data_IF_898163175592
#
_entry.id   IF_898163175592
#
_cell.length_a   1.000
_cell.length_b   1.000
_cell.length_c   1.000
_cell.angle_alpha   90.00
_cell.angle_beta   90.00
_cell.angle_gamma   90.00
#
_symmetry.space_group_name_H-M   'P 1'
#
loop_
_entity.id
_entity.type
_entity.pdbx_description
1 polymer ?
2 non-polymer ?
3 non-polymer ?
4 water ?
#
# COMPACT_ATOMS: atom_id res chain seq x y z
N UNK A 15 16.98 -17.08 -1.10
CA UNK A 15 15.61 -16.52 -1.01
C UNK A 15 15.56 -15.07 -1.48
N UNK A 16 15.08 -14.83 -2.71
CA UNK A 16 15.21 -13.48 -3.27
C UNK A 16 14.13 -12.52 -2.82
N UNK A 17 13.06 -13.01 -2.20
CA UNK A 17 11.98 -12.14 -1.74
C UNK A 17 11.63 -12.49 -0.31
N UNK A 18 11.92 -11.56 0.59
CA UNK A 18 11.68 -11.76 2.02
C UNK A 18 10.70 -10.71 2.50
N UNK A 19 9.99 -11.04 3.55
CA UNK A 19 9.13 -10.06 4.23
C UNK A 19 9.50 -10.00 5.71
N UNK A 20 9.19 -8.85 6.33
CA UNK A 20 9.35 -8.67 7.77
C UNK A 20 8.19 -7.83 8.26
N UNK A 21 7.33 -8.37 9.13
CA UNK A 21 6.13 -7.66 9.55
C UNK A 21 6.15 -7.47 11.05
N UNK A 22 5.93 -6.20 11.49
CA UNK A 22 5.98 -5.84 12.90
C UNK A 22 4.67 -5.21 13.35
N UNK A 23 4.35 -5.40 14.61
CA UNK A 23 3.12 -4.88 15.24
C UNK A 23 3.53 -3.74 16.14
N UNK A 24 3.12 -2.50 15.77
CA UNK A 24 3.50 -1.30 16.49
C UNK A 24 2.67 -1.06 17.76
N UNK A 25 1.57 -1.81 17.96
CA UNK A 25 0.76 -1.69 19.14
C UNK A 25 1.34 -2.51 20.30
N UNK A 26 1.83 -3.71 19.95
CA UNK A 26 2.27 -4.68 20.94
C UNK A 26 3.78 -4.79 21.03
N UNK A 27 4.50 -4.27 20.04
CA UNK A 27 5.97 -4.37 20.15
C UNK A 27 6.50 -5.76 19.87
N UNK A 28 5.82 -6.51 19.00
CA UNK A 28 6.22 -7.88 18.68
C UNK A 28 6.16 -8.05 17.17
N UNK A 29 6.81 -9.06 16.62
CA UNK A 29 6.59 -9.33 15.20
C UNK A 29 5.14 -9.77 14.99
N UNK A 30 4.62 -9.44 13.81
CA UNK A 30 3.21 -9.77 13.52
C UNK A 30 3.17 -11.16 12.91
N UNK A 31 2.85 -12.15 13.74
CA UNK A 31 2.82 -13.54 13.29
C UNK A 31 1.44 -13.91 12.77
N UNK A 32 1.40 -14.92 11.91
CA UNK A 32 0.17 -15.48 11.38
C UNK A 32 -0.53 -14.51 10.43
N UNK A 33 0.23 -13.62 9.78
CA UNK A 33 -0.33 -12.72 8.75
C UNK A 33 -0.26 -13.45 7.40
N UNK A 34 -1.42 -13.59 6.74
CA UNK A 34 -1.47 -14.25 5.43
C UNK A 34 -0.89 -13.31 4.38
N UNK A 35 0.01 -13.82 3.56
CA UNK A 35 0.66 -13.06 2.51
C UNK A 35 0.52 -13.80 1.19
N UNK A 36 0.25 -13.05 0.12
CA UNK A 36 0.23 -13.62 -1.23
C UNK A 36 1.12 -12.78 -2.14
N UNK A 37 1.81 -13.40 -3.09
CA UNK A 37 2.64 -12.69 -4.05
C UNK A 37 2.05 -12.92 -5.43
N UNK A 38 1.86 -11.83 -6.19
CA UNK A 38 1.35 -11.89 -7.55
C UNK A 38 2.33 -11.22 -8.51
N UNK A 39 2.31 -11.65 -9.76
CA UNK A 39 3.08 -11.00 -10.82
C UNK A 39 2.12 -10.57 -11.90
N UNK A 40 2.28 -9.32 -12.37
CA UNK A 40 1.34 -8.81 -13.39
C UNK A 40 1.62 -9.39 -14.76
N UNK A 41 0.58 -9.87 -15.43
CA UNK A 41 0.92 -10.28 -16.78
C UNK A 41 0.67 -9.09 -17.72
N UNK A 42 0.99 -9.30 -19.00
CA UNK A 42 0.93 -8.22 -19.98
C UNK A 42 -0.48 -7.65 -20.06
N UNK A 43 -1.49 -8.52 -19.97
CA UNK A 43 -2.87 -8.04 -19.98
C UNK A 43 -3.16 -7.07 -18.85
N UNK A 44 -2.37 -7.08 -17.76
CA UNK A 44 -2.65 -6.27 -16.61
C UNK A 44 -3.26 -7.05 -15.46
N UNK A 45 -3.65 -8.30 -15.69
CA UNK A 45 -4.17 -9.12 -14.61
C UNK A 45 -3.02 -9.61 -13.74
N UNK A 46 -3.37 -10.05 -12.55
CA UNK A 46 -2.39 -10.46 -11.55
C UNK A 46 -2.42 -11.99 -11.45
N UNK A 47 -1.23 -12.63 -11.57
CA UNK A 47 -1.07 -14.08 -11.51
C UNK A 47 -0.47 -14.43 -10.14
N UNK A 48 -1.15 -15.26 -9.33
CA UNK A 48 -0.56 -15.59 -8.03
C UNK A 48 0.61 -16.53 -8.23
N UNK A 49 1.76 -16.21 -7.59
CA UNK A 49 2.95 -17.05 -7.63
C UNK A 49 3.36 -17.60 -6.28
N UNK A 50 2.93 -17.03 -5.16
CA UNK A 50 3.37 -17.47 -3.84
C UNK A 50 2.25 -17.26 -2.82
N UNK A 51 2.37 -18.00 -1.74
CA UNK A 51 1.55 -17.76 -0.55
C UNK A 51 2.35 -18.15 0.67
N UNK A 52 2.01 -17.54 1.79
CA UNK A 52 2.64 -17.97 3.02
C UNK A 52 1.93 -17.29 4.19
N UNK A 53 2.34 -17.65 5.41
CA UNK A 53 1.87 -16.93 6.59
C UNK A 53 3.08 -16.63 7.44
N UNK A 54 3.10 -15.39 7.96
CA UNK A 54 4.30 -15.03 8.71
C UNK A 54 4.47 -15.92 9.94
N UNK A 55 5.73 -16.14 10.25
CA UNK A 55 6.06 -16.98 11.40
C UNK A 55 6.21 -16.13 12.67
N UNK A 56 6.79 -16.73 13.73
CA UNK A 56 6.80 -16.00 14.99
C UNK A 56 7.73 -14.80 14.96
N UNK A 57 8.65 -14.68 14.00
CA UNK A 57 9.49 -13.49 13.84
C UNK A 57 8.99 -12.58 12.72
N UNK A 58 7.78 -12.81 12.24
CA UNK A 58 7.15 -11.94 11.25
C UNK A 58 7.69 -12.14 9.85
N UNK A 59 8.26 -13.33 9.55
CA UNK A 59 8.95 -13.61 8.29
C UNK A 59 8.32 -14.81 7.60
N UNK A 60 8.66 -15.01 6.31
CA UNK A 60 8.22 -16.21 5.59
C UNK A 60 9.42 -16.74 4.83
N UNK A 61 9.80 -17.98 5.11
CA UNK A 61 10.88 -18.60 4.37
C UNK A 61 10.36 -19.21 3.08
N UNK A 62 11.21 -19.14 2.05
CA UNK A 62 10.94 -19.80 0.77
C UNK A 62 9.64 -19.34 0.10
N UNK A 63 9.40 -18.04 0.12
CA UNK A 63 8.25 -17.50 -0.58
C UNK A 63 8.29 -17.81 -2.08
N UNK A 64 9.46 -17.65 -2.72
CA UNK A 64 9.56 -17.84 -4.16
C UNK A 64 10.99 -18.24 -4.48
N UNK A 65 11.20 -18.94 -5.59
CA UNK A 65 12.54 -19.28 -6.01
C UNK A 65 13.08 -18.24 -6.97
N UNK A 66 14.42 -18.25 -7.11
CA UNK A 66 15.03 -17.39 -8.11
C UNK A 66 14.45 -17.70 -9.49
N UNK A 67 14.19 -18.99 -9.74
CA UNK A 67 13.72 -19.39 -11.07
C UNK A 67 12.38 -18.74 -11.38
N UNK A 68 11.48 -18.69 -10.40
CA UNK A 68 10.16 -18.12 -10.64
C UNK A 68 10.20 -16.61 -10.65
N UNK A 69 11.16 -16.01 -9.93
CA UNK A 69 11.17 -14.57 -9.65
C UNK A 69 11.85 -13.84 -10.80
N UNK A 70 11.14 -13.74 -11.92
CA UNK A 70 11.73 -13.18 -13.11
C UNK A 70 11.38 -11.70 -13.19
N UNK A 71 11.92 -11.03 -14.21
CA UNK A 71 11.68 -9.59 -14.30
C UNK A 71 10.20 -9.29 -14.50
N UNK A 72 9.70 -8.29 -13.77
CA UNK A 72 8.31 -7.88 -13.93
C UNK A 72 7.82 -7.02 -12.79
N UNK A 73 6.50 -6.82 -12.77
CA UNK A 73 5.82 -6.04 -11.73
C UNK A 73 5.17 -7.01 -10.75
N UNK A 74 5.48 -6.85 -9.48
CA UNK A 74 5.01 -7.72 -8.40
C UNK A 74 4.11 -6.97 -7.44
N UNK A 75 3.13 -7.71 -6.89
CA UNK A 75 2.29 -7.23 -5.79
C UNK A 75 2.46 -8.18 -4.62
N UNK A 76 2.89 -7.66 -3.47
CA UNK A 76 2.90 -8.45 -2.24
C UNK A 76 1.71 -7.98 -1.41
N UNK A 77 0.79 -8.88 -1.15
CA UNK A 77 -0.51 -8.61 -0.52
C UNK A 77 -0.51 -9.13 0.91
N UNK A 78 -0.72 -8.26 1.90
CA UNK A 78 -0.74 -8.65 3.31
C UNK A 78 -2.17 -8.50 3.82
N UNK A 79 -2.74 -9.59 4.39
CA UNK A 79 -4.10 -9.54 4.95
C UNK A 79 -4.00 -9.02 6.37
N UNK A 80 -3.89 -7.69 6.46
CA UNK A 80 -3.76 -7.06 7.77
C UNK A 80 -5.09 -6.97 8.53
N UNK A 81 -6.24 -6.97 7.81
CA UNK A 81 -7.54 -6.86 8.46
C UNK A 81 -7.79 -8.07 9.33
N UNK A 82 -7.53 -9.29 8.82
CA UNK A 82 -7.75 -10.48 9.61
C UNK A 82 -6.86 -10.50 10.85
N UNK A 83 -5.61 -10.01 10.69
CA UNK A 83 -4.69 -9.94 11.82
C UNK A 83 -5.25 -9.07 12.94
N UNK A 84 -5.72 -7.87 12.65
CA UNK A 84 -6.19 -7.01 13.72
C UNK A 84 -7.50 -7.52 14.32
N UNK A 85 -8.39 -8.03 13.48
CA UNK A 85 -9.64 -8.59 14.01
C UNK A 85 -9.38 -9.73 14.98
N UNK A 86 -8.37 -10.57 14.70
CA UNK A 86 -8.06 -11.66 15.63
C UNK A 86 -7.61 -11.14 16.98
N UNK A 87 -7.08 -9.93 17.03
CA UNK A 87 -6.65 -9.34 18.29
C UNK A 87 -7.75 -8.51 18.93
N UNK A 88 -8.95 -8.45 18.33
CA UNK A 88 -10.02 -7.67 18.92
C UNK A 88 -9.92 -6.19 18.64
N UNK A 89 -9.07 -5.79 17.70
CA UNK A 89 -8.89 -4.38 17.39
C UNK A 89 -9.56 -4.07 16.07
N UNK A 90 -9.96 -2.82 15.94
CA UNK A 90 -10.77 -2.40 14.81
C UNK A 90 -9.82 -1.88 13.77
N UNK A 91 -9.64 -2.56 12.61
CA UNK A 91 -8.71 -2.02 11.64
C UNK A 91 -9.38 -1.09 10.65
N UNK A 92 -8.59 -0.14 10.20
CA UNK A 92 -9.10 0.78 9.17
C UNK A 92 -8.98 0.18 7.76
N UNK A 93 -7.84 -0.42 7.41
CA UNK A 93 -7.56 -0.82 6.03
C UNK A 93 -8.11 -2.21 5.72
N UNK A 94 -8.43 -2.43 4.46
CA UNK A 94 -8.88 -3.76 4.07
C UNK A 94 -7.72 -4.74 4.02
N UNK A 95 -6.54 -4.25 3.73
CA UNK A 95 -5.30 -4.98 3.55
C UNK A 95 -4.20 -4.00 3.20
N UNK A 96 -2.98 -4.47 2.98
CA UNK A 96 -1.89 -3.62 2.49
C UNK A 96 -1.24 -4.32 1.32
N UNK A 97 -1.25 -3.69 0.15
CA UNK A 97 -0.55 -4.16 -1.05
C UNK A 97 0.69 -3.32 -1.25
N UNK A 98 1.78 -3.97 -1.66
CA UNK A 98 3.04 -3.29 -1.96
C UNK A 98 3.42 -3.72 -3.37
N UNK A 99 3.57 -2.75 -4.29
CA UNK A 99 3.70 -3.04 -5.73
C UNK A 99 4.98 -2.40 -6.24
N UNK A 100 5.78 -3.18 -6.98
CA UNK A 100 7.08 -2.71 -7.43
C UNK A 100 7.55 -3.53 -8.60
N UNK A 101 8.46 -2.93 -9.38
CA UNK A 101 9.16 -3.66 -10.42
C UNK A 101 10.42 -4.34 -9.85
N UNK A 102 10.62 -5.62 -10.21
CA UNK A 102 11.80 -6.34 -9.76
C UNK A 102 12.62 -6.85 -10.92
N UNK A 103 13.92 -6.99 -10.63
CA UNK A 103 14.91 -7.67 -11.47
C UNK A 103 15.03 -7.04 -12.85
N UNK A 104 14.78 -5.73 -12.94
CA UNK A 104 14.85 -5.13 -14.26
C UNK A 104 16.23 -4.62 -14.60
N UNK A 105 17.15 -4.63 -13.66
CA UNK A 105 18.55 -4.27 -13.88
C UNK A 105 19.47 -5.41 -13.46
N UNK A 106 19.01 -6.64 -13.65
CA UNK A 106 19.69 -7.82 -13.14
C UNK A 106 18.99 -8.40 -11.91
N UNK A 107 19.48 -9.55 -11.49
CA UNK A 107 18.91 -10.26 -10.33
C UNK A 107 19.33 -9.58 -9.04
N UNK A 108 18.36 -9.29 -8.18
CA UNK A 108 18.65 -8.70 -6.87
C UNK A 108 17.86 -9.46 -5.82
N UNK A 109 18.19 -9.25 -4.52
CA UNK A 109 17.33 -9.75 -3.46
C UNK A 109 16.57 -8.58 -2.85
N UNK A 110 15.34 -8.86 -2.41
CA UNK A 110 14.42 -7.82 -1.89
C UNK A 110 13.86 -8.22 -0.55
N UNK A 111 13.81 -7.26 0.38
CA UNK A 111 13.05 -7.45 1.61
C UNK A 111 11.98 -6.36 1.65
N UNK A 112 10.73 -6.80 1.80
CA UNK A 112 9.58 -5.91 1.97
C UNK A 112 9.25 -5.89 3.45
N UNK A 113 9.57 -4.77 4.14
CA UNK A 113 9.30 -4.64 5.56
C UNK A 113 8.00 -3.88 5.75
N UNK A 114 7.19 -4.28 6.71
CA UNK A 114 5.85 -3.68 6.90
C UNK A 114 5.58 -3.52 8.39
N UNK A 115 5.25 -2.30 8.80
CA UNK A 115 4.99 -1.97 10.19
C UNK A 115 3.52 -1.64 10.33
N UNK A 116 2.82 -2.28 11.28
CA UNK A 116 1.34 -2.22 11.31
C UNK A 116 0.80 -1.55 12.58
N UNK A 117 -0.18 -0.63 12.42
CA UNK A 117 -1.05 -0.16 13.49
C UNK A 117 -2.48 -0.18 12.96
N UNK A 118 -3.49 -0.17 13.82
CA UNK A 118 -4.88 -0.28 13.28
C UNK A 118 -5.24 0.79 12.27
N UNK A 119 -4.76 2.02 12.44
CA UNK A 119 -5.09 3.10 11.49
C UNK A 119 -3.86 3.62 10.76
N UNK A 120 -2.79 2.82 10.61
CA UNK A 120 -1.62 3.29 9.91
C UNK A 120 -0.77 2.10 9.52
N UNK A 121 -0.03 2.23 8.42
CA UNK A 121 1.04 1.26 8.17
C UNK A 121 2.18 1.95 7.41
N UNK A 122 3.38 1.39 7.56
CA UNK A 122 4.55 1.91 6.86
C UNK A 122 5.22 0.74 6.16
N UNK A 123 5.78 0.96 4.97
CA UNK A 123 6.51 -0.11 4.32
C UNK A 123 7.83 0.44 3.79
N UNK A 124 8.89 -0.39 3.82
CA UNK A 124 10.21 0.00 3.36
C UNK A 124 10.77 -1.18 2.59
N UNK A 125 11.53 -0.88 1.53
CA UNK A 125 12.14 -1.92 0.72
C UNK A 125 13.63 -1.83 0.88
N UNK A 126 14.28 -3.00 1.05
CA UNK A 126 15.74 -3.08 1.07
C UNK A 126 16.13 -3.96 -0.11
N UNK A 127 16.99 -3.43 -0.99
CA UNK A 127 17.39 -4.14 -2.22
C UNK A 127 18.89 -4.38 -2.18
N UNK A 128 19.32 -5.65 -2.41
CA UNK A 128 20.75 -5.96 -2.39
C UNK A 128 21.14 -6.80 -3.58
N UNK A 129 22.45 -6.86 -3.80
CA UNK A 129 23.07 -7.58 -4.89
C UNK A 129 24.27 -8.36 -4.35
N UNK B 15 -15.73 18.66 2.24
CA UNK B 15 -14.93 17.63 1.53
C UNK B 15 -14.68 16.37 2.39
N UNK B 16 -15.47 15.31 2.18
CA UNK B 16 -15.42 14.16 3.11
C UNK B 16 -14.24 13.25 2.90
N UNK B 17 -13.49 13.39 1.82
CA UNK B 17 -12.31 12.59 1.56
C UNK B 17 -11.19 13.53 1.17
N UNK B 18 -10.16 13.62 2.03
CA UNK B 18 -9.05 14.50 1.79
C UNK B 18 -7.76 13.69 1.78
N UNK B 19 -6.72 14.24 1.14
CA UNK B 19 -5.39 13.65 1.20
C UNK B 19 -4.39 14.71 1.68
N UNK B 20 -3.26 14.19 2.22
CA UNK B 20 -2.16 15.09 2.62
C UNK B 20 -0.89 14.32 2.31
N UNK B 21 -0.10 14.76 1.33
CA UNK B 21 1.10 14.01 0.93
C UNK B 21 2.35 14.81 1.19
N UNK B 22 3.33 14.21 1.87
CA UNK B 22 4.56 14.88 2.28
C UNK B 22 5.76 14.17 1.70
N UNK B 23 6.81 14.92 1.43
CA UNK B 23 8.10 14.42 0.89
C UNK B 23 9.09 14.42 2.04
N UNK B 24 9.47 13.19 2.45
CA UNK B 24 10.39 12.97 3.56
C UNK B 24 11.84 13.29 3.23
N UNK B 25 12.18 13.37 1.94
CA UNK B 25 13.53 13.68 1.50
C UNK B 25 13.79 15.16 1.55
N UNK B 26 12.83 15.96 1.02
CA UNK B 26 13.02 17.38 0.87
C UNK B 26 12.37 18.22 1.99
N UNK B 27 11.46 17.61 2.76
CA UNK B 27 10.84 18.41 3.83
C UNK B 27 9.82 19.39 3.33
N UNK B 28 9.06 18.98 2.32
CA UNK B 28 8.03 19.86 1.73
C UNK B 28 6.81 18.99 1.45
N UNK B 29 5.63 19.59 1.29
CA UNK B 29 4.52 18.80 0.76
C UNK B 29 4.81 18.37 -0.67
N UNK B 30 4.28 17.21 -1.03
CA UNK B 30 4.53 16.61 -2.36
C UNK B 30 3.45 17.13 -3.33
N UNK B 31 3.84 18.07 -4.20
CA UNK B 31 2.88 18.58 -5.17
C UNK B 31 2.96 17.78 -6.46
N UNK B 32 1.91 17.93 -7.27
CA UNK B 32 1.80 17.28 -8.58
C UNK B 32 1.73 15.77 -8.51
N UNK B 33 1.33 15.18 -7.39
CA UNK B 33 1.13 13.73 -7.31
C UNK B 33 -0.27 13.42 -7.82
N UNK B 34 -0.35 12.60 -8.87
CA UNK B 34 -1.64 12.23 -9.45
C UNK B 34 -2.35 11.19 -8.57
N UNK B 35 -3.62 11.44 -8.32
CA UNK B 35 -4.42 10.62 -7.42
C UNK B 35 -5.71 10.22 -8.14
N UNK B 36 -6.07 8.93 -7.99
CA UNK B 36 -7.36 8.44 -8.45
C UNK B 36 -8.12 7.80 -7.31
N UNK B 37 -9.43 8.01 -7.27
CA UNK B 37 -10.30 7.43 -6.26
C UNK B 37 -11.21 6.43 -6.96
N UNK B 38 -11.22 5.17 -6.45
CA UNK B 38 -12.09 4.13 -6.99
C UNK B 38 -13.02 3.64 -5.89
N UNK B 39 -14.15 3.10 -6.30
CA UNK B 39 -15.06 2.42 -5.38
C UNK B 39 -15.37 1.04 -5.94
N UNK B 40 -15.36 0.04 -5.07
CA UNK B 40 -15.58 -1.34 -5.50
C UNK B 40 -17.05 -1.61 -5.79
N UNK B 41 -17.28 -2.33 -6.89
CA UNK B 41 -18.60 -2.72 -7.36
C UNK B 41 -19.25 -3.72 -6.44
N UNK B 42 -20.58 -3.69 -6.45
CA UNK B 42 -21.39 -4.86 -6.16
C UNK B 42 -20.72 -6.11 -6.74
N UNK B 43 -20.40 -6.07 -8.04
CA UNK B 43 -19.62 -7.13 -8.67
C UNK B 43 -18.32 -7.39 -7.93
N UNK B 44 -17.62 -6.33 -7.50
CA UNK B 44 -16.32 -6.45 -6.92
C UNK B 44 -15.21 -5.78 -7.71
N UNK B 45 -15.53 -5.14 -8.82
CA UNK B 45 -14.57 -4.47 -9.67
C UNK B 45 -14.43 -3.01 -9.22
N UNK B 46 -13.27 -2.43 -9.53
CA UNK B 46 -13.01 -1.04 -9.16
C UNK B 46 -13.56 -0.09 -10.22
N UNK B 47 -14.41 0.84 -9.79
CA UNK B 47 -14.94 1.87 -10.67
C UNK B 47 -14.32 3.21 -10.30
N UNK B 48 -13.72 3.90 -11.29
CA UNK B 48 -13.12 5.19 -10.99
C UNK B 48 -14.18 6.25 -10.76
N UNK B 49 -14.09 6.92 -9.60
CA UNK B 49 -15.00 8.02 -9.26
C UNK B 49 -14.39 9.39 -9.48
N UNK B 50 -13.09 9.56 -9.28
CA UNK B 50 -12.51 10.88 -9.46
C UNK B 50 -11.00 10.80 -9.66
N UNK B 51 -10.46 11.91 -10.15
CA UNK B 51 -9.03 12.02 -10.35
C UNK B 51 -8.60 13.46 -10.06
N UNK B 52 -7.42 13.62 -9.49
CA UNK B 52 -6.94 14.96 -9.21
C UNK B 52 -5.43 14.88 -9.04
N UNK B 53 -4.85 16.03 -8.75
CA UNK B 53 -3.41 16.15 -8.58
C UNK B 53 -3.14 17.01 -7.36
N UNK B 54 -2.19 16.56 -6.49
CA UNK B 54 -1.96 17.35 -5.30
C UNK B 54 -1.44 18.75 -5.63
N UNK B 55 -1.78 19.70 -4.79
CA UNK B 55 -1.37 21.08 -4.97
C UNK B 55 -0.09 21.37 -4.18
N UNK B 56 0.23 22.66 -3.99
CA UNK B 56 1.49 23.01 -3.32
C UNK B 56 1.52 22.65 -1.86
N UNK B 57 0.36 22.42 -1.25
CA UNK B 57 0.31 21.97 0.14
C UNK B 57 0.10 20.46 0.25
N UNK B 58 0.23 19.74 -0.85
CA UNK B 58 0.09 18.27 -0.86
C UNK B 58 -1.34 17.79 -0.70
N UNK B 59 -2.33 18.59 -1.08
CA UNK B 59 -3.74 18.30 -0.84
C UNK B 59 -4.51 18.35 -2.16
N UNK B 60 -5.76 17.88 -2.14
CA UNK B 60 -6.64 18.01 -3.33
C UNK B 60 -8.01 18.51 -2.83
N UNK B 61 -8.42 19.66 -3.32
CA UNK B 61 -9.75 20.16 -2.98
C UNK B 61 -10.78 19.50 -3.86
N UNK B 62 -11.96 19.24 -3.29
CA UNK B 62 -13.13 18.73 -4.02
C UNK B 62 -12.81 17.40 -4.68
N UNK B 63 -12.07 16.58 -3.96
CA UNK B 63 -11.70 15.30 -4.50
C UNK B 63 -12.95 14.45 -4.77
N UNK B 64 -13.97 14.59 -3.94
CA UNK B 64 -15.22 13.85 -4.12
C UNK B 64 -16.35 14.63 -3.47
N UNK B 65 -17.54 14.56 -4.08
CA UNK B 65 -18.66 15.22 -3.45
C UNK B 65 -19.23 14.37 -2.34
N UNK B 66 -19.92 15.04 -1.40
CA UNK B 66 -20.65 14.29 -0.38
C UNK B 66 -21.64 13.31 -1.02
N UNK B 67 -22.24 13.71 -2.15
CA UNK B 67 -23.24 12.87 -2.79
C UNK B 67 -22.63 11.61 -3.41
N UNK B 68 -21.43 11.70 -4.00
CA UNK B 68 -20.85 10.53 -4.62
C UNK B 68 -20.17 9.62 -3.61
N UNK B 69 -19.91 10.13 -2.40
CA UNK B 69 -19.11 9.42 -1.40
C UNK B 69 -20.05 8.68 -0.46
N UNK B 70 -20.46 7.48 -0.88
CA UNK B 70 -21.43 6.66 -0.17
C UNK B 70 -20.71 5.49 0.48
N UNK B 71 -21.47 4.74 1.28
CA UNK B 71 -20.90 3.60 1.97
C UNK B 71 -20.31 2.61 0.97
N UNK B 72 -19.12 2.10 1.28
CA UNK B 72 -18.54 1.08 0.45
C UNK B 72 -17.04 0.97 0.67
N UNK B 73 -16.40 0.22 -0.23
CA UNK B 73 -14.97 -0.01 -0.19
C UNK B 73 -14.30 0.87 -1.23
N UNK B 74 -13.29 1.62 -0.78
CA UNK B 74 -12.59 2.61 -1.59
C UNK B 74 -11.13 2.28 -1.75
N UNK B 75 -10.58 2.67 -2.90
CA UNK B 75 -9.15 2.59 -3.16
C UNK B 75 -8.71 3.98 -3.57
N UNK B 76 -7.75 4.52 -2.84
CA UNK B 76 -7.13 5.80 -3.23
C UNK B 76 -5.74 5.48 -3.76
N UNK B 77 -5.49 5.82 -5.02
CA UNK B 77 -4.30 5.43 -5.76
C UNK B 77 -3.41 6.65 -5.99
N UNK B 78 -2.16 6.57 -5.55
CA UNK B 78 -1.21 7.69 -5.69
C UNK B 78 -0.08 7.29 -6.63
N UNK B 79 0.13 8.10 -7.68
CA UNK B 79 1.24 7.78 -8.61
C UNK B 79 2.50 8.39 -8.02
N UNK B 80 3.11 7.63 -7.08
CA UNK B 80 4.36 8.09 -6.45
C UNK B 80 5.56 7.94 -7.38
N UNK B 81 5.46 7.03 -8.37
CA UNK B 81 6.60 6.77 -9.25
C UNK B 81 6.94 8.00 -10.08
N UNK B 82 5.90 8.61 -10.70
CA UNK B 82 6.17 9.82 -11.50
C UNK B 82 6.69 10.96 -10.62
N UNK B 83 6.19 11.04 -9.37
CA UNK B 83 6.68 12.07 -8.48
C UNK B 83 8.20 11.99 -8.29
N UNK B 84 8.71 10.81 -7.94
CA UNK B 84 10.16 10.71 -7.75
C UNK B 84 10.94 10.90 -9.05
N UNK B 85 10.41 10.45 -10.18
CA UNK B 85 11.12 10.69 -11.45
C UNK B 85 11.22 12.20 -11.75
N UNK B 86 10.20 12.96 -11.37
CA UNK B 86 10.22 14.38 -11.59
C UNK B 86 11.31 15.08 -10.78
N UNK B 87 11.78 14.44 -9.71
CA UNK B 87 12.84 14.96 -8.85
C UNK B 87 14.21 14.38 -9.20
N UNK B 88 14.25 13.46 -10.16
CA UNK B 88 15.50 12.84 -10.53
C UNK B 88 15.97 11.79 -9.56
N UNK B 89 15.08 11.25 -8.74
CA UNK B 89 15.42 10.19 -7.77
C UNK B 89 14.79 8.89 -8.25
N UNK B 90 15.43 7.79 -7.94
CA UNK B 90 14.94 6.52 -8.41
C UNK B 90 13.85 6.00 -7.50
N UNK B 91 12.62 5.75 -7.98
CA UNK B 91 11.58 5.25 -7.10
C UNK B 91 11.61 3.72 -7.08
N UNK B 92 11.31 3.17 -5.90
CA UNK B 92 11.17 1.73 -5.83
C UNK B 92 9.76 1.24 -6.17
N UNK B 93 8.72 1.91 -5.68
CA UNK B 93 7.35 1.41 -5.83
C UNK B 93 6.74 1.86 -7.15
N UNK B 94 5.82 1.05 -7.65
CA UNK B 94 5.08 1.45 -8.86
C UNK B 94 4.12 2.58 -8.58
N UNK B 95 3.56 2.59 -7.36
CA UNK B 95 2.52 3.51 -6.89
C UNK B 95 2.22 3.09 -5.46
N UNK B 96 1.31 3.80 -4.80
CA UNK B 96 0.84 3.43 -3.45
C UNK B 96 -0.68 3.45 -3.50
N UNK B 97 -1.30 2.32 -3.22
CA UNK B 97 -2.75 2.18 -3.08
C UNK B 97 -3.11 2.08 -1.63
N UNK B 98 -4.18 2.76 -1.23
CA UNK B 98 -4.70 2.71 0.14
C UNK B 98 -6.18 2.29 0.06
N UNK B 99 -6.54 1.16 0.69
CA UNK B 99 -7.85 0.55 0.48
C UNK B 99 -8.55 0.39 1.84
N UNK B 100 -9.80 0.84 1.94
CA UNK B 100 -10.51 0.90 3.21
C UNK B 100 -12.01 0.96 2.97
N UNK B 101 -12.77 0.53 3.97
CA UNK B 101 -14.21 0.72 3.98
C UNK B 101 -14.57 2.07 4.60
N UNK B 102 -15.48 2.79 3.96
CA UNK B 102 -15.93 4.08 4.48
C UNK B 102 -17.42 4.06 4.79
N UNK B 103 -17.78 4.77 5.87
CA UNK B 103 -19.16 5.05 6.28
C UNK B 103 -19.95 3.80 6.63
N UNK B 104 -19.26 2.72 6.98
CA UNK B 104 -19.90 1.48 7.39
C UNK B 104 -20.72 1.64 8.67
N UNK B 105 -20.36 2.64 9.50
CA UNK B 105 -21.05 2.89 10.76
C UNK B 105 -21.37 4.38 10.90
N UNK B 106 -21.84 5.00 9.82
CA UNK B 106 -22.11 6.43 9.82
C UNK B 106 -21.23 7.24 8.86
N UNK B 107 -21.74 8.40 8.45
CA UNK B 107 -21.10 9.28 7.48
C UNK B 107 -20.08 10.19 8.19
N UNK B 108 -18.80 10.03 7.86
CA UNK B 108 -17.72 10.74 8.54
C UNK B 108 -16.83 11.42 7.49
N UNK B 109 -15.82 12.18 7.95
CA UNK B 109 -14.78 12.70 7.07
C UNK B 109 -13.48 11.94 7.26
N UNK B 110 -12.76 11.74 6.17
CA UNK B 110 -11.56 10.92 6.14
C UNK B 110 -10.41 11.70 5.55
N UNK B 111 -9.23 11.66 6.20
CA UNK B 111 -8.01 12.16 5.59
C UNK B 111 -7.05 11.00 5.45
N UNK B 112 -6.56 10.80 4.22
CA UNK B 112 -5.54 9.80 3.92
C UNK B 112 -4.23 10.58 3.85
N UNK B 113 -3.38 10.41 4.90
CA UNK B 113 -2.08 11.05 4.94
C UNK B 113 -1.05 10.07 4.40
N UNK B 114 -0.11 10.58 3.65
CA UNK B 114 0.88 9.71 2.97
C UNK B 114 2.23 10.38 2.98
N UNK B 115 3.23 9.67 3.56
CA UNK B 115 4.59 10.21 3.69
C UNK B 115 5.50 9.41 2.75
N UNK B 116 6.25 10.11 1.88
CA UNK B 116 6.99 9.44 0.79
C UNK B 116 8.50 9.60 0.91
N UNK B 117 9.22 8.47 0.70
CA UNK B 117 10.64 8.45 0.38
C UNK B 117 10.83 7.54 -0.84
N UNK B 118 11.98 7.59 -1.50
CA UNK B 118 12.10 6.72 -2.69
C UNK B 118 11.92 5.23 -2.42
N UNK B 119 12.40 4.71 -1.27
CA UNK B 119 12.24 3.29 -0.95
C UNK B 119 11.35 3.07 0.26
N UNK B 120 10.44 4.01 0.60
CA UNK B 120 9.57 3.76 1.75
C UNK B 120 8.34 4.64 1.64
N UNK B 121 7.22 4.18 2.15
CA UNK B 121 6.12 5.15 2.37
C UNK B 121 5.36 4.73 3.59
N UNK B 122 4.67 5.70 4.18
CA UNK B 122 3.83 5.48 5.34
C UNK B 122 2.48 6.10 5.08
N UNK B 123 1.42 5.45 5.54
CA UNK B 123 0.09 6.07 5.40
C UNK B 123 -0.66 5.95 6.72
N UNK B 124 -1.44 6.99 7.04
CA UNK B 124 -2.23 7.04 8.26
C UNK B 124 -3.58 7.63 7.91
N UNK B 125 -4.63 7.14 8.56
CA UNK B 125 -6.00 7.59 8.30
C UNK B 125 -6.47 8.34 9.52
N UNK B 126 -7.03 9.53 9.29
CA UNK B 126 -7.61 10.33 10.34
C UNK B 126 -9.09 10.42 10.03
N UNK B 127 -9.93 9.97 10.95
CA UNK B 127 -11.37 9.89 10.71
C UNK B 127 -12.07 10.76 11.73
N UNK B 128 -12.94 11.65 11.27
CA UNK B 128 -13.63 12.55 12.20
C UNK B 128 -15.12 12.49 11.95
X LIG C 1 14.54 -7.92 9.65
X LIG C 1 14.56 -7.12 8.52
X LIG C 1 14.41 -5.74 8.60
X LIG C 1 14.19 -5.16 9.86
X LIG C 1 14.19 -5.93 11.01
X LIG C 1 14.38 -7.32 10.90
X LIG C 1 14.76 -9.44 9.48
X LIG C 1 16.25 -9.85 9.68
X LIG C 1 17.15 -9.11 8.65
X LIG C 1 12.88 -3.10 10.13
X LIG C 1 12.99 -1.76 10.51
X LIG C 1 11.84 -1.03 10.74
X LIG C 1 10.61 -1.65 10.56
X LIG C 1 10.54 -2.98 10.17
X LIG C 1 11.67 -3.71 9.95
X LIG C 1 16.71 -9.72 11.06
X LIG C 1 14.08 -3.75 9.88
X LIG C 1 9.42 -0.93 10.81
X LIG C 1 16.91 -9.26 7.41
X LIG C 1 18.11 -8.35 8.99
X LIG C 1 14.39 -4.63 6.78
X LIG C 1 11.88 1.00 11.34
X LIG C 1 13.89 -5.05 12.95
X LIG C 1 8.69 -3.88 9.94
X LIG D 1 -5.74 -3.43 -9.16
X LIG D 1 -4.39 -3.33 -9.66
X LIG D 1 -5.80 -4.31 -7.91
X LIG D 1 -6.39 -3.57 -6.84
X LIG E 1 -2.52 18.25 7.29
X LIG E 1 -3.07 17.05 7.68
X LIG E 1 -2.36 16.11 8.41
X LIG E 1 -1.04 16.37 8.75
X LIG E 1 -0.44 17.58 8.37
X LIG E 1 -1.20 18.52 7.65
X LIG E 1 -3.39 19.21 6.46
X LIG E 1 -4.03 20.30 7.32
X LIG E 1 -4.89 19.70 8.43
X LIG E 1 0.61 14.59 9.06
X LIG E 1 1.46 14.01 9.98
X LIG E 1 2.47 13.17 9.56
X LIG E 1 2.60 12.85 8.23
X LIG E 1 1.72 13.43 7.34
X LIG E 1 0.72 14.30 7.72
X LIG E 1 -3.00 21.16 7.87
X LIG E 1 -0.36 15.42 9.55
X LIG E 1 3.61 11.97 7.80
X LIG E 1 -5.92 19.02 8.15
X LIG E 1 -4.57 19.88 9.65
X LIG E 1 -3.35 14.28 8.92
X LIG E 1 3.83 12.23 10.88
X LIG E 1 1.59 18.06 8.85
X LIG E 1 1.84 13.01 5.30
#
# INVERSE_FOLDING_TARGET
GHAPVDPHGAVDSKCPLMVKVLDAVRGVPASNVAVKVFKQDESGSWQQLSTGVTNETGEIHNLITEEAFTEGVYKVHFDTKTYWKSLGLTPFYEYADVVFTANDAGHRHYTIALLLSPYSYSTTAVVSDPHE
GHAPVDPHGAVDSKCPLMVKVLDAVRGVPASNVAVKVFKQDESGSWQQLSTGVTNETGEIHNLITEEAFTEGVYKVHFDTKTYWKSLGLTPFYEYADVVFTANDAGHRHYTIALLLSPYSYSTTAVVSDPHE
T44 C1 C2 C3 C4 C5 C6 C7 CA C C1' C2' C3' C4' C5' C6' N O4 O4' O OXT I3 I3' I5 I5'
EDO C1 O1 C2 O2
T44 C1 C2 C3 C4 C5 C6 C7 CA C C1' C2' C3' C4' C5' C6' N O4 O4' O OXT I3 I3' I5 I5'
#
